data_IF_735389827151
#
_entry.id   IF_735389827151
#
_cell.length_a   1.000
_cell.length_b   1.000
_cell.length_c   1.000
_cell.angle_alpha   90.00
_cell.angle_beta   90.00
_cell.angle_gamma   90.00
#
_symmetry.space_group_name_H-M   'P 1'
#
loop_
_entity.id
_entity.type
_entity.pdbx_description
1 polymer ?
2 water ?
#
# COMPACT_ATOMS: atom_id res chain seq x y z
N UNK A 1 -9.28 -38.33 19.01
CA UNK A 1 -8.87 -37.11 19.68
C UNK A 1 -7.72 -36.41 18.98
N UNK A 2 -6.70 -37.18 18.61
CA UNK A 2 -5.58 -36.63 17.87
C UNK A 2 -6.10 -36.03 16.56
N UNK A 3 -6.93 -36.79 15.83
CA UNK A 3 -7.42 -36.33 14.53
C UNK A 3 -8.16 -35.00 14.63
N UNK A 4 -9.19 -34.94 15.48
CA UNK A 4 -9.99 -33.72 15.54
C UNK A 4 -9.15 -32.52 15.98
N UNK A 5 -8.18 -32.74 16.87
CA UNK A 5 -7.26 -31.67 17.29
C UNK A 5 -6.36 -31.20 16.15
N UNK A 6 -5.78 -32.15 15.43
CA UNK A 6 -4.92 -31.83 14.29
C UNK A 6 -5.65 -31.11 13.16
N UNK A 7 -6.82 -31.63 12.80
CA UNK A 7 -7.63 -31.05 11.75
C UNK A 7 -8.02 -29.60 12.09
N UNK A 8 -8.48 -29.41 13.32
CA UNK A 8 -8.89 -28.08 13.79
C UNK A 8 -7.71 -27.10 13.80
N UNK A 9 -6.55 -27.57 14.25
CA UNK A 9 -5.34 -26.74 14.27
C UNK A 9 -4.87 -26.39 12.86
N UNK A 10 -5.06 -27.30 11.91
CA UNK A 10 -4.73 -27.04 10.51
C UNK A 10 -5.60 -25.93 9.95
N UNK A 11 -6.91 -26.03 10.19
CA UNK A 11 -7.85 -25.02 9.68
C UNK A 11 -7.57 -23.66 10.33
N UNK A 12 -7.32 -23.65 11.64
CA UNK A 12 -6.96 -22.42 12.35
C UNK A 12 -5.68 -21.79 11.78
N UNK A 13 -4.68 -22.61 11.43
CA UNK A 13 -3.46 -22.07 10.83
C UNK A 13 -3.72 -21.49 9.44
N UNK A 14 -4.55 -22.19 8.67
CA UNK A 14 -4.97 -21.73 7.35
C UNK A 14 -5.66 -20.38 7.46
N UNK A 15 -6.55 -20.24 8.44
CA UNK A 15 -7.27 -18.98 8.66
C UNK A 15 -6.31 -17.83 8.96
N UNK A 16 -5.33 -18.07 9.83
CA UNK A 16 -4.34 -17.02 10.15
C UNK A 16 -3.53 -16.68 8.90
N UNK A 17 -3.15 -17.70 8.14
CA UNK A 17 -2.40 -17.49 6.91
C UNK A 17 -3.15 -16.57 5.96
N UNK A 18 -4.46 -16.80 5.83
CA UNK A 18 -5.30 -16.00 4.94
C UNK A 18 -5.44 -14.56 5.42
N UNK A 19 -5.66 -14.38 6.72
CA UNK A 19 -5.74 -13.05 7.33
C UNK A 19 -4.45 -12.26 7.15
N UNK A 20 -3.32 -12.94 7.34
CA UNK A 20 -2.01 -12.28 7.26
C UNK A 20 -1.63 -11.94 5.82
N UNK A 21 -1.94 -12.83 4.89
CA UNK A 21 -1.79 -12.57 3.46
C UNK A 21 -2.61 -11.34 3.05
N UNK A 22 -3.86 -11.26 3.51
CA UNK A 22 -4.69 -10.09 3.24
C UNK A 22 -4.10 -8.80 3.84
N UNK A 23 -3.60 -8.90 5.07
CA UNK A 23 -2.95 -7.77 5.72
C UNK A 23 -1.75 -7.28 4.90
N UNK A 24 -0.94 -8.22 4.41
CA UNK A 24 0.20 -7.85 3.58
C UNK A 24 -0.25 -7.10 2.33
N UNK A 25 -1.26 -7.62 1.65
CA UNK A 25 -1.72 -6.96 0.43
C UNK A 25 -2.31 -5.58 0.74
N UNK A 26 -3.02 -5.48 1.86
CA UNK A 26 -3.59 -4.20 2.29
C UNK A 26 -2.50 -3.15 2.54
N UNK A 27 -1.42 -3.54 3.21
CA UNK A 27 -0.34 -2.62 3.56
C UNK A 27 0.43 -2.18 2.33
N UNK A 28 0.64 -3.11 1.41
CA UNK A 28 1.26 -2.78 0.12
C UNK A 28 0.44 -1.75 -0.66
N UNK A 29 -0.86 -2.01 -0.75
CA UNK A 29 -1.73 -1.12 -1.50
C UNK A 29 -1.78 0.27 -0.84
N UNK A 30 -1.76 0.29 0.49
CA UNK A 30 -1.74 1.55 1.24
C UNK A 30 -0.47 2.36 0.92
N UNK A 31 0.67 1.69 0.92
CA UNK A 31 1.96 2.34 0.64
C UNK A 31 2.02 2.83 -0.80
N UNK A 32 1.53 2.00 -1.72
CA UNK A 32 1.46 2.36 -3.14
C UNK A 32 0.68 3.65 -3.34
N UNK A 33 -0.49 3.70 -2.72
CA UNK A 33 -1.39 4.83 -2.88
C UNK A 33 -0.82 6.12 -2.26
N UNK A 34 -0.17 6.00 -1.11
CA UNK A 34 0.49 7.15 -0.50
C UNK A 34 1.63 7.68 -1.39
N UNK A 35 2.38 6.78 -2.01
CA UNK A 35 3.46 7.27 -2.86
C UNK A 35 2.91 7.89 -4.14
N UNK A 36 1.81 7.34 -4.67
CA UNK A 36 1.19 7.92 -5.85
C UNK A 36 0.72 9.34 -5.55
N UNK A 37 0.15 9.54 -4.36
CA UNK A 37 -0.27 10.87 -3.95
C UNK A 37 0.92 11.82 -3.81
N UNK A 38 2.05 11.32 -3.31
CA UNK A 38 3.25 12.15 -3.20
C UNK A 38 3.78 12.58 -4.58
N UNK A 39 3.67 11.68 -5.55
CA UNK A 39 4.04 12.02 -6.92
C UNK A 39 3.12 13.10 -7.49
N UNK A 40 1.82 12.97 -7.26
CA UNK A 40 0.86 13.96 -7.76
C UNK A 40 1.11 15.36 -7.15
N UNK A 41 1.35 15.38 -5.85
CA UNK A 41 1.66 16.60 -5.12
C UNK A 41 2.92 17.28 -5.67
N UNK A 42 4.02 16.53 -5.77
CA UNK A 42 5.28 17.08 -6.26
C UNK A 42 5.28 17.48 -7.74
N UNK A 43 4.65 16.68 -8.59
CA UNK A 43 4.52 17.06 -9.99
C UNK A 43 3.73 18.37 -10.09
N UNK A 44 2.72 18.50 -9.25
CA UNK A 44 1.96 19.73 -9.19
C UNK A 44 2.77 20.96 -8.81
N UNK A 45 3.53 20.86 -7.73
CA UNK A 45 4.35 21.98 -7.30
C UNK A 45 5.51 22.21 -8.26
N UNK A 46 6.06 21.14 -8.84
CA UNK A 46 7.07 21.30 -9.88
C UNK A 46 6.53 22.11 -11.05
N UNK A 47 5.28 21.86 -11.44
CA UNK A 47 4.70 22.57 -12.58
C UNK A 47 4.45 24.05 -12.24
N UNK A 48 3.95 24.31 -11.04
CA UNK A 48 3.75 25.69 -10.57
C UNK A 48 5.04 26.48 -10.62
N UNK A 49 6.13 25.85 -10.16
CA UNK A 49 7.47 26.45 -10.14
C UNK A 49 8.04 26.64 -11.56
N UNK A 50 7.84 25.65 -12.42
CA UNK A 50 8.20 25.78 -13.83
C UNK A 50 7.52 27.00 -14.46
N UNK A 51 6.22 27.15 -14.24
CA UNK A 51 5.51 28.29 -14.80
C UNK A 51 6.01 29.63 -14.27
N UNK A 52 6.34 29.68 -12.98
CA UNK A 52 6.83 30.92 -12.40
C UNK A 52 8.20 31.25 -13.01
N UNK A 53 9.03 30.23 -13.19
CA UNK A 53 10.32 30.44 -13.81
C UNK A 53 10.21 30.99 -15.22
N UNK A 54 9.20 30.52 -15.96
CA UNK A 54 8.99 30.98 -17.33
C UNK A 54 8.50 32.43 -17.35
N UNK A 55 7.67 32.78 -16.38
CA UNK A 55 7.19 34.16 -16.25
C UNK A 55 8.30 35.11 -15.82
N UNK A 56 9.32 34.59 -15.14
CA UNK A 56 10.49 35.38 -14.79
C UNK A 56 11.37 35.63 -16.00
N UNK A 57 11.49 34.61 -16.86
CA UNK A 57 12.35 34.66 -18.04
C UNK A 57 11.90 35.73 -19.03
N UNK A 58 10.67 36.20 -18.85
CA UNK A 58 10.19 37.38 -19.54
C UNK A 58 10.45 38.55 -18.59
N UNK A 59 9.39 38.98 -17.89
CA UNK A 59 9.45 39.78 -16.66
C UNK A 59 8.04 40.22 -16.24
#
# INVERSE_FOLDING_TARGET
>A
GSFSREYTAAVEAKQVAQQEAQRAQFLVEKAKQEQRQKIVQAEGEAEAAKMLGEALSKNPGYIKLRKIRAAQNISKTIALEHHHHHH
#
